data_IF_405821553384
#
_entry.id   IF_405821553384
#
_cell.length_a   1.000
_cell.length_b   1.000
_cell.length_c   1.000
_cell.angle_alpha   90.00
_cell.angle_beta   90.00
_cell.angle_gamma   90.00
#
_symmetry.space_group_name_H-M   'P 1'
#
loop_
_entity.id
_entity.type
_entity.pdbx_description
1 polymer ?
#
# COMPACT_ATOMS: atom_id res chain seq x y z
N UNK A 1 0.27 21.07 -11.63
CA UNK A 1 -0.51 20.08 -10.22
C UNK A 1 -0.83 19.13 -10.47
N UNK A 2 -0.28 18.94 -9.37
CA UNK A 2 -1.26 17.84 -9.54
C UNK A 2 -1.59 17.70 -8.31
N UNK A 3 -2.17 16.08 -8.15
CA UNK A 3 -3.12 15.40 -7.05
C UNK A 3 -2.52 14.92 -6.21
N UNK A 4 -2.52 14.97 -4.92
CA UNK A 4 -2.69 14.54 -3.54
C UNK A 4 -3.00 13.32 -3.07
N UNK A 5 -2.26 12.23 -2.85
CA UNK A 5 -3.26 11.19 -2.65
C UNK A 5 -3.36 10.62 -0.81
N UNK A 6 -4.21 9.86 -0.41
CA UNK A 6 -3.65 8.97 0.91
C UNK A 6 -3.57 7.42 0.29
N UNK A 7 -2.56 6.90 0.65
CA UNK A 7 -1.96 5.45 0.30
C UNK A 7 -2.05 4.41 1.73
N UNK A 8 -2.54 3.82 1.71
CA UNK A 8 -2.32 2.53 2.67
C UNK A 8 -2.18 1.53 2.08
N UNK A 9 -1.10 0.47 2.31
CA UNK A 9 -0.46 -0.73 2.16
C UNK A 9 -0.40 -1.02 3.13
N UNK A 10 -1.12 -2.27 3.53
CA UNK A 10 -1.78 -3.30 4.31
C UNK A 10 -0.84 -4.71 3.67
N UNK A 11 0.21 -5.45 4.93
CA UNK A 11 0.72 -6.36 4.17
C UNK A 11 1.25 -7.34 5.67
N UNK A 12 1.30 -8.61 5.09
CA UNK A 12 1.77 -9.54 6.07
C UNK A 12 3.25 -9.35 6.63
N UNK A 13 3.88 -9.82 7.38
CA UNK A 13 5.14 -9.64 7.62
C UNK A 13 6.63 -9.14 6.60
N UNK A 14 6.49 -10.75 5.52
CA UNK A 14 7.62 -10.78 5.01
C UNK A 14 7.06 -9.89 3.80
N UNK A 15 6.02 -9.59 3.16
CA UNK A 15 5.38 -8.48 2.50
C UNK A 15 6.17 -6.92 2.97
N UNK A 16 5.73 -6.94 4.34
CA UNK A 16 5.94 -5.62 4.52
C UNK A 16 7.06 -5.25 4.82
N UNK A 17 8.19 -6.00 5.09
CA UNK A 17 9.63 -6.02 5.56
C UNK A 17 10.10 -5.40 3.50
N UNK A 18 9.47 -6.15 2.48
CA UNK A 18 9.77 -5.82 0.89
C UNK A 18 9.36 -4.14 1.13
N UNK A 19 8.27 -3.99 1.21
CA UNK A 19 7.54 -2.30 0.97
C UNK A 19 8.26 -1.26 1.91
N UNK A 20 8.63 -1.92 3.24
CA UNK A 20 9.64 -1.36 3.97
C UNK A 20 10.82 -1.03 3.27
N UNK A 21 11.20 -1.68 2.87
CA UNK A 21 12.78 -1.78 2.15
C UNK A 21 12.94 -0.85 0.91
N UNK A 22 11.81 -0.88 0.10
CA UNK A 22 11.47 -0.01 -0.75
C UNK A 22 11.31 1.61 -0.79
N UNK A 23 10.60 1.92 0.30
CA UNK A 23 10.25 3.27 0.54
C UNK A 23 11.45 3.94 1.58
N UNK A 24 12.08 2.87 2.21
CA UNK A 24 13.33 3.38 2.71
C UNK A 24 14.20 3.91 2.58
N UNK A 25 14.33 4.09 1.18
CA UNK A 25 15.14 4.48 0.37
C UNK A 25 15.32 6.17 0.13
N UNK A 26 13.90 6.67 0.03
CA UNK A 26 13.41 7.84 -0.06
C UNK A 26 12.96 8.68 1.25
N UNK A 27 12.91 9.76 1.45
CA UNK A 27 12.66 10.55 2.62
C UNK A 27 10.78 11.16 2.30
N UNK A 28 10.03 9.89 2.67
CA UNK A 28 9.10 9.66 2.59
C UNK A 28 8.30 10.10 4.13
N UNK A 29 7.71 10.71 4.37
CA UNK A 29 6.91 10.88 5.96
C UNK A 29 5.77 9.87 5.82
N UNK A 30 5.51 9.18 6.29
CA UNK A 30 4.73 8.40 6.85
C UNK A 30 4.24 7.40 8.13
N UNK A 31 3.26 7.13 8.19
CA UNK A 31 2.91 6.36 9.63
C UNK A 31 3.26 4.75 9.44
N UNK A 32 3.37 3.77 10.09
CA UNK A 32 3.74 2.64 10.46
C UNK A 32 2.88 2.05 11.79
N UNK A 33 2.05 1.13 11.60
CA UNK A 33 1.06 0.34 12.63
C UNK A 33 1.67 -1.11 12.19
N UNK A 34 2.37 -1.79 13.35
CA UNK A 34 2.73 -3.20 13.33
C UNK A 34 1.88 -4.20 14.28
N UNK A 35 1.65 -5.07 13.86
CA UNK A 35 1.41 -5.77 14.95
C UNK A 35 1.95 -7.38 14.59
N UNK A 36 1.39 -8.92 15.42
CA UNK A 36 2.12 -10.05 14.59
C UNK A 36 2.02 -10.40 13.59
N UNK A 37 0.84 -9.64 12.61
CA UNK A 37 -0.01 -10.57 12.11
C UNK A 37 0.06 -9.84 10.96
N UNK A 38 0.55 -8.67 10.82
CA UNK A 38 0.40 -7.44 9.33
C UNK A 38 0.63 -6.27 10.17
N UNK A 39 0.70 -5.29 9.01
CA UNK A 39 1.56 -4.16 9.52
C UNK A 39 0.38 -2.99 8.18
N UNK A 40 0.80 -1.76 8.56
CA UNK A 40 -0.05 -1.21 7.84
C UNK A 40 0.98 0.37 7.69
N UNK A 41 1.24 0.55 6.33
CA UNK A 41 1.91 1.79 5.84
C UNK A 41 0.47 2.97 5.49
N UNK A 42 1.14 3.96 6.42
CA UNK A 42 0.17 4.89 5.40
C UNK A 42 0.80 6.59 5.34
N UNK A 43 0.33 6.84 4.06
CA UNK A 43 0.99 7.70 3.70
C UNK A 43 -0.47 8.91 3.57
N UNK A 44 -0.53 10.23 4.77
CA UNK A 44 -1.73 10.81 4.38
C UNK A 44 -1.69 12.13 3.09
N UNK A 45 -0.52 12.37 2.61
CA UNK A 45 -0.63 13.45 2.09
C UNK A 45 0.79 13.40 0.80
N UNK A 46 0.46 12.62 -0.30
CA UNK A 46 1.75 12.11 -1.12
C UNK A 46 1.01 12.00 -2.47
N UNK A 47 2.16 12.62 -3.41
CA UNK A 47 2.03 12.65 -4.73
C UNK A 47 2.31 11.41 -5.57
N UNK A 48 1.56 10.13 -5.76
CA UNK A 48 1.32 9.14 -5.94
C UNK A 48 1.11 9.09 -7.52
N UNK A 49 2.59 9.54 -8.14
CA UNK A 49 2.40 9.10 -9.89
C UNK A 49 3.68 8.18 -9.96
N UNK A 50 3.00 7.39 -10.99
CA UNK A 50 3.67 5.93 -12.01
C UNK A 50 4.89 6.32 -12.30
N UNK A 51 5.04 8.06 -12.51
CA UNK A 51 6.17 8.25 -13.32
C UNK A 51 7.59 8.69 -12.34
N UNK A 52 6.83 8.51 -10.62
CA UNK A 52 8.26 8.88 -9.78
C UNK A 52 8.91 7.26 -9.26
N UNK A 53 10.08 7.81 -8.94
CA UNK A 53 11.22 6.39 -8.97
C UNK A 53 10.34 5.82 -7.61
N UNK A 54 10.11 6.51 -6.61
CA UNK A 54 9.47 6.10 -5.36
C UNK A 54 8.31 5.38 -5.38
N UNK A 55 7.31 5.48 -6.13
CA UNK A 55 6.20 5.03 -6.56
C UNK A 55 6.42 3.81 -7.39
N UNK A 56 7.79 3.72 -8.72
CA UNK A 56 7.81 2.31 -9.31
C UNK A 56 8.39 1.60 -8.64
N UNK A 57 8.95 2.05 -7.65
CA UNK A 57 10.18 0.75 -6.65
C UNK A 57 9.19 0.20 -5.67
N UNK A 58 7.86 0.65 -5.36
CA UNK A 58 6.90 0.00 -4.91
C UNK A 58 5.85 -1.09 -5.78
N UNK A 59 5.65 -0.26 -7.21
CA UNK A 59 5.18 -1.00 -7.90
C UNK A 59 5.58 -2.88 -8.41
N UNK A 60 7.20 -2.12 -8.33
CA UNK A 60 8.35 -3.55 -8.09
C UNK A 60 8.04 -4.80 -7.28
N UNK A 61 7.74 -3.91 -6.16
CA UNK A 61 7.38 -5.11 -4.89
C UNK A 61 6.18 -5.93 -5.18
N UNK A 62 5.11 -4.83 -5.33
CA UNK A 62 3.58 -5.34 -5.89
C UNK A 62 4.05 -6.14 -6.93
N UNK A 63 4.69 -6.27 -8.42
CA UNK A 63 4.55 -6.95 -9.56
C UNK A 63 5.14 -8.35 -8.72
N UNK A 64 6.11 -8.09 -7.98
CA UNK A 64 6.72 -9.35 -7.56
C UNK A 64 5.99 -10.40 -6.81
N UNK A 65 5.47 -10.01 -5.89
CA UNK A 65 4.45 -10.54 -5.19
C UNK A 65 3.42 -11.25 -5.52
N UNK A 66 2.83 -10.43 -6.88
CA UNK A 66 2.05 -10.96 -7.58
C UNK A 66 2.30 -12.33 -8.60
N UNK A 67 3.90 -12.79 -8.71
CA UNK A 67 3.98 -13.41 -9.26
C UNK A 67 3.70 -15.32 -8.42
N UNK A 68 3.85 -16.35 -9.14
CA UNK A 68 3.37 -17.45 -8.40
C UNK A 68 3.98 -17.91 -7.36
N UNK A 69 5.59 -17.77 -7.07
CA UNK A 69 6.57 -17.86 -6.04
C UNK A 69 5.84 -17.28 -4.51
N UNK A 70 5.27 -16.13 -4.73
CA UNK A 70 4.52 -15.33 -3.78
C UNK A 70 3.21 -15.32 -3.59
N UNK A 71 2.34 -14.95 -4.78
CA UNK A 71 1.17 -15.08 -4.70
C UNK A 71 0.48 -15.89 -4.17
N UNK A 72 -0.23 -15.93 -3.29
CA UNK A 72 -0.94 -17.02 -2.38
C UNK A 72 -0.37 -17.74 -1.20
N UNK A 73 1.04 -17.26 -1.13
CA UNK A 73 1.97 -17.63 0.37
C UNK A 73 2.00 -16.88 0.81
N UNK A 74 1.88 -17.62 2.50
CA UNK A 74 1.58 -16.99 3.41
C UNK A 74 2.85 -16.15 4.07
N UNK A 75 2.62 -14.91 4.59
CA UNK A 75 3.39 -13.52 5.01
C UNK A 75 3.96 -13.07 3.69
N UNK A 76 3.62 -13.40 2.48
CA UNK A 76 3.69 -11.99 1.39
C UNK A 76 2.20 -11.47 0.56
N UNK A 77 1.34 -11.98 1.41
CA UNK A 77 0.24 -11.11 1.28
C UNK A 77 0.46 -9.66 1.32
N UNK A 78 -0.32 -9.02 0.54
CA UNK A 78 -0.79 -7.43 0.79
C UNK A 78 -2.01 -6.69 -0.32
N UNK A 79 -1.39 -5.64 0.11
CA UNK A 79 -3.11 -4.95 -0.04
C UNK A 79 -2.50 -3.30 -0.14
N UNK A 80 -2.79 -2.63 -1.44
CA UNK A 80 -2.39 -1.18 -1.50
C UNK A 80 -3.89 -0.79 -1.97
N UNK A 81 -4.08 0.72 -1.06
CA UNK A 81 -5.34 1.17 -0.94
C UNK A 81 -4.81 2.93 -1.45
N UNK A 82 -5.26 3.17 -2.64
CA UNK A 82 -5.21 4.53 -3.02
C UNK A 82 -6.34 5.90 -3.12
N UNK A 83 -6.13 6.56 -2.43
CA UNK A 83 -7.40 7.61 -2.54
C UNK A 83 -7.04 8.93 -3.13
N UNK A 84 -7.25 9.31 -3.96
CA UNK A 84 -6.81 10.20 -5.16
C UNK A 84 -7.78 11.63 -4.29
N UNK A 85 -7.46 13.15 -4.70
CA UNK A 85 -7.85 13.84 -4.16
C UNK A 85 -9.34 13.92 -4.83
N UNK A 86 -9.75 13.60 -6.41
CA UNK A 86 -10.71 13.39 -6.72
C UNK A 86 -11.67 12.29 -6.51
N UNK A 87 -11.88 12.07 -5.41
CA UNK A 87 -12.04 10.93 -4.83
C UNK A 87 -12.24 9.44 -5.59
N UNK A 88 -11.72 9.62 -6.32
CA UNK A 88 -11.70 8.49 -6.90
C UNK A 88 -10.21 7.21 -6.58
N UNK A 89 -10.46 5.93 -6.33
CA UNK A 89 -9.33 5.38 -5.24
C UNK A 89 -9.32 4.51 -6.53
N UNK A 90 -8.25 3.39 -6.53
CA UNK A 90 -7.20 2.28 -6.67
C UNK A 90 -7.38 1.37 -5.59
N UNK A 91 -7.32 0.08 -5.86
CA UNK A 91 -6.81 -0.87 -4.79
C UNK A 91 -6.13 -2.15 -5.90
N UNK A 92 -4.91 -2.27 -5.39
CA UNK A 92 -4.27 -3.50 -6.00
C UNK A 92 -4.08 -4.79 -4.46
N UNK A 93 -3.48 -5.93 -5.03
CA UNK A 93 -3.69 -7.37 -3.86
C UNK A 93 -3.37 -8.32 -4.60
N UNK A 94 -2.93 -9.21 -3.97
CA UNK A 94 -2.42 -10.58 -4.31
C UNK A 94 -3.33 -11.26 -3.83
N UNK A 95 -3.25 -13.14 -4.23
CA UNK A 95 -4.69 -13.60 -3.94
C UNK A 95 -4.35 -13.90 -2.07
N UNK A 96 -3.32 -14.06 -1.50
CA UNK A 96 -3.36 -13.55 -0.25
C UNK A 96 -4.00 -12.67 0.72
N UNK A 97 -3.48 -11.25 0.03
CA UNK A 97 -3.62 -10.29 0.67
C UNK A 97 -5.21 -9.46 0.04
N UNK A 98 -5.73 -10.59 -0.95
CA UNK A 98 -7.45 -10.35 -0.75
C UNK A 98 -8.42 -10.79 -0.08
N UNK A 99 -7.43 -12.58 -0.06
CA UNK A 99 -8.35 -13.42 1.25
C UNK A 99 -8.26 -12.73 2.53
N UNK A 100 -7.29 -12.25 2.93
CA UNK A 100 -6.55 -11.38 4.54
C UNK A 100 -7.66 -10.44 4.63
N UNK A 101 -7.41 -9.51 3.84
CA UNK A 101 -8.07 -8.17 4.07
C UNK A 101 -9.08 -8.04 3.33
N UNK A 102 -9.89 -8.77 2.67
CA UNK A 102 -10.91 -8.32 1.79
C UNK A 102 -11.96 -7.67 2.64
N UNK A 103 -11.97 -7.25 3.82
CA UNK A 103 -13.40 -6.64 4.93
C UNK A 103 -12.20 -5.52 5.09
N UNK A 104 -11.09 -4.94 4.56
CA UNK A 104 -10.11 -3.52 4.84
C UNK A 104 -10.85 -3.05 3.62
N UNK A 105 -11.49 -1.76 4.37
CA UNK A 105 -12.10 -0.71 2.87
C UNK A 105 -11.91 0.87 3.19
N UNK A 106 -11.77 1.22 2.32
CA UNK A 106 -11.09 2.43 2.56
C UNK A 106 -11.73 3.73 3.86
N UNK A 107 -13.41 3.48 4.23
CA UNK A 107 -14.09 4.23 5.16
C UNK A 107 -13.11 3.68 6.20
N UNK A 108 -12.85 2.55 6.17
CA UNK A 108 -12.02 1.83 7.58
C UNK A 108 -10.85 2.80 8.02
N UNK A 109 -10.20 3.21 6.89
CA UNK A 109 -8.29 3.53 7.00
C UNK A 109 -8.33 4.61 6.81
N UNK A 110 -8.93 5.06 5.65
CA UNK A 110 -8.22 6.24 4.89
C UNK A 110 -9.13 7.07 5.10
N UNK A 111 -9.31 7.94 6.28
CA UNK A 111 -9.95 9.35 6.57
C UNK A 111 -9.61 10.08 5.43
N UNK A 112 -10.60 10.73 4.76
CA UNK A 112 -10.50 11.52 3.28
C UNK A 112 -10.58 12.85 3.89
N UNK A 113 -9.34 13.73 3.82
CA UNK A 113 -9.13 14.74 4.04
C UNK A 113 -9.82 15.51 3.18
N UNK A 114 -10.45 15.24 2.08
CA UNK A 114 -10.61 16.19 0.97
C UNK A 114 -12.73 16.45 1.11
N UNK A 115 -13.25 15.09 1.86
CA UNK A 115 -14.04 14.85 2.22
C UNK A 115 -14.98 15.80 3.35
N UNK A 116 -14.01 16.63 4.21
CA UNK A 116 -13.95 16.89 5.46
C UNK A 116 -14.89 18.29 5.30
#
# INVERSE_FOLDING_TARGET
>A
MGFYSQVQITAEPKALEMFKAAIGKYDWSYSLNESEEHGVITFDMVKWYTGFKEVQDVEEVRKLLNTDDYNDTDGYGYKIMVLNEDDTHDEYSNDKGDARFCDVCVQCYIDNPYNA
#
